data_IF_157796475971
#
_entry.id   IF_157796475971
#
_cell.length_a   1.000
_cell.length_b   1.000
_cell.length_c   1.000
_cell.angle_alpha   90.00
_cell.angle_beta   90.00
_cell.angle_gamma   90.00
#
_symmetry.space_group_name_H-M   'P 1'
#
loop_
_entity.id
_entity.type
_entity.pdbx_description
1 polymer ?
#
# COMPACT_ATOMS: atom_id res chain seq x y z
N UNK A 1 5.11 -1.29 -25.36
CA UNK A 1 5.48 -1.42 -23.96
C UNK A 1 3.39 -0.92 -23.48
N UNK A 2 3.24 0.60 -24.11
CA UNK A 2 2.20 0.93 -23.74
C UNK A 2 0.69 0.27 -24.19
N UNK A 3 0.87 -0.67 -25.31
CA UNK A 3 -0.02 -1.60 -25.59
C UNK A 3 -0.50 -3.09 -24.25
N UNK A 4 0.14 -3.12 -23.51
CA UNK A 4 -0.04 -4.54 -22.68
C UNK A 4 -0.31 -3.66 -21.62
N UNK A 5 0.32 -2.76 -20.82
CA UNK A 5 0.23 -1.69 -19.80
C UNK A 5 -1.76 -1.54 -19.77
N UNK A 6 -2.28 -1.23 -20.80
CA UNK A 6 -3.50 -0.51 -20.62
C UNK A 6 -4.15 -1.24 -20.29
N UNK A 7 -4.30 -2.49 -20.91
CA UNK A 7 -5.48 -3.25 -20.91
C UNK A 7 -5.06 -4.12 -19.34
N UNK A 8 -4.20 -4.40 -19.04
CA UNK A 8 -3.46 -5.44 -17.54
C UNK A 8 -4.15 -3.96 -16.46
N UNK A 9 -3.70 -3.02 -16.61
CA UNK A 9 -3.83 -1.78 -15.70
C UNK A 9 -5.51 -1.64 -15.86
N UNK A 10 -6.56 -1.85 -17.03
CA UNK A 10 -7.87 -2.00 -16.80
C UNK A 10 -8.43 -3.00 -15.90
N UNK A 11 -8.12 -4.38 -15.99
CA UNK A 11 -8.56 -5.25 -15.65
C UNK A 11 -8.23 -5.65 -14.22
N UNK A 12 -6.92 -4.93 -13.31
CA UNK A 12 -6.21 -4.87 -12.65
C UNK A 12 -7.60 -3.84 -11.51
N UNK A 13 -7.70 -2.69 -12.58
CA UNK A 13 -8.70 -1.49 -11.41
C UNK A 13 -10.27 -2.40 -11.72
N UNK A 14 -10.55 -3.55 -12.60
CA UNK A 14 -11.88 -3.72 -12.73
C UNK A 14 -11.66 -4.81 -11.12
N UNK A 15 -10.75 -5.99 -11.39
CA UNK A 15 -10.88 -7.15 -10.02
C UNK A 15 -11.22 -5.98 -8.67
N UNK A 16 -10.17 -4.67 -8.67
CA UNK A 16 -10.38 -4.03 -7.34
C UNK A 16 -11.53 -3.40 -7.18
N UNK A 17 -12.19 -2.99 -8.10
CA UNK A 17 -13.79 -2.35 -8.08
C UNK A 17 -14.88 -3.71 -7.62
N UNK A 18 -14.98 -4.98 -8.56
CA UNK A 18 -15.57 -5.75 -8.22
C UNK A 18 -15.34 -6.21 -6.85
N UNK A 19 -14.48 -6.25 -6.45
CA UNK A 19 -14.14 -6.50 -4.74
C UNK A 19 -14.82 -5.15 -3.79
N UNK A 20 -14.62 -4.06 -4.53
CA UNK A 20 -15.22 -2.77 -3.27
C UNK A 20 -16.78 -2.67 -3.55
N UNK A 21 -17.27 -2.84 -4.56
CA UNK A 21 -18.47 -2.43 -4.38
C UNK A 21 -19.37 -3.48 -4.25
N UNK A 22 -19.69 -4.44 -3.69
CA UNK A 22 -20.65 -5.28 -2.69
C UNK A 22 -19.82 -4.76 -1.22
N UNK A 23 -19.31 -4.33 -0.65
CA UNK A 23 -19.02 -3.69 0.39
C UNK A 23 -19.77 -2.24 0.32
N UNK A 24 -19.76 -1.31 -0.20
CA UNK A 24 -20.55 -0.15 -0.56
C UNK A 24 -21.97 -0.91 -0.99
N UNK A 25 -22.40 -1.45 -1.71
CA UNK A 25 -23.86 -1.53 -2.00
C UNK A 25 -24.43 -2.24 -0.62
N UNK A 26 -23.53 -3.14 0.28
CA UNK A 26 -24.03 -3.55 1.63
C UNK A 26 -24.44 -2.66 2.64
N UNK A 27 -23.68 -1.89 2.11
CA UNK A 27 -23.51 -0.89 3.47
C UNK A 27 -24.55 0.53 3.12
N UNK A 28 -25.04 0.42 1.85
CA UNK A 28 -26.04 1.48 1.45
C UNK A 28 -27.18 0.82 1.73
N UNK A 29 -27.16 -0.79 1.07
CA UNK A 29 -28.88 -1.57 1.09
C UNK A 29 -29.09 -1.43 3.20
N UNK A 30 -28.08 -1.48 4.18
CA UNK A 30 -28.07 -1.54 5.48
C UNK A 30 -28.63 -0.15 5.91
N UNK A 31 -28.73 0.92 5.04
CA UNK A 31 -28.87 2.36 6.08
C UNK A 31 -30.17 2.80 5.51
N UNK A 32 -30.62 2.21 3.88
CA UNK A 32 -31.94 2.59 3.25
C UNK A 32 -32.57 1.50 4.33
N UNK A 33 -32.55 0.00 4.41
CA UNK A 33 -33.45 -0.51 5.26
C UNK A 33 -32.93 -0.38 6.69
N UNK A 34 -32.31 0.32 7.48
CA UNK A 34 -31.85 0.21 8.53
C UNK A 34 -33.72 -0.25 9.60
N UNK A 35 -34.78 0.70 9.15
CA UNK A 35 -35.93 0.74 10.10
C UNK A 35 -36.51 -0.73 9.88
N UNK A 36 -36.58 -1.36 9.02
CA UNK A 36 -36.76 -3.29 8.88
C UNK A 36 -35.60 -3.83 9.34
N UNK A 37 -34.65 -3.50 9.48
CA UNK A 37 -33.35 -4.45 10.11
C UNK A 37 -33.26 -4.50 11.66
N UNK A 38 -33.94 -2.89 11.76
CA UNK A 38 -34.18 -2.40 13.49
C UNK A 38 -35.30 -3.57 13.99
N UNK A 39 -36.36 -3.66 13.12
CA UNK A 39 -37.75 -3.93 13.13
C UNK A 39 -37.53 -5.18 13.55
N UNK A 40 -37.20 -6.33 12.85
CA UNK A 40 -36.89 -7.61 12.42
C UNK A 40 -35.53 -8.09 13.54
N UNK A 41 -35.01 -7.01 14.69
CA UNK A 41 -34.34 -7.62 15.47
C UNK A 41 -32.74 -8.29 14.49
N UNK A 42 -32.53 -7.93 13.29
CA UNK A 42 -31.75 -8.80 12.41
C UNK A 42 -30.00 -7.63 12.31
N UNK A 43 -29.87 -7.06 13.68
CA UNK A 43 -28.68 -5.90 13.14
C UNK A 43 -27.25 -6.75 13.45
N UNK A 44 -27.10 -7.93 13.89
CA UNK A 44 -25.65 -8.49 14.27
C UNK A 44 -25.59 -9.15 12.71
N UNK A 45 -26.69 -10.11 12.24
CA UNK A 45 -26.76 -10.74 11.35
C UNK A 45 -25.69 -9.58 10.10
N UNK A 46 -26.54 -8.51 9.43
CA UNK A 46 -25.68 -7.06 8.68
C UNK A 46 -24.56 -6.91 9.04
N UNK A 47 -24.39 -6.95 10.27
CA UNK A 47 -22.85 -6.27 11.07
C UNK A 47 -21.90 -7.20 10.12
N UNK A 48 -21.88 -8.73 11.29
CA UNK A 48 -21.13 -9.28 10.65
C UNK A 48 -21.12 -10.13 8.70
N UNK A 49 -21.94 -9.56 8.18
CA UNK A 49 -21.72 -9.33 6.96
C UNK A 49 -21.05 -8.77 6.15
N UNK A 50 -21.27 -7.47 6.81
CA UNK A 50 -20.71 -6.13 5.92
C UNK A 50 -18.69 -6.32 6.52
N UNK A 51 -18.91 -6.53 7.51
CA UNK A 51 -17.51 -7.02 8.33
C UNK A 51 -16.49 -8.13 7.59
N UNK A 52 -17.56 -9.34 7.11
CA UNK A 52 -17.38 -10.44 6.23
C UNK A 52 -16.59 -9.61 5.26
N UNK A 53 -17.37 -8.71 4.57
CA UNK A 53 -16.48 -8.25 3.20
C UNK A 53 -15.85 -7.51 3.32
N UNK A 54 -15.75 -6.79 4.42
CA UNK A 54 -14.37 -5.99 4.11
C UNK A 54 -13.15 -6.48 4.55
N UNK A 55 -13.34 -7.45 5.73
CA UNK A 55 -12.34 -8.62 5.70
C UNK A 55 -11.67 -9.05 4.43
N UNK A 56 -12.49 -9.52 3.68
CA UNK A 56 -11.94 -10.20 2.43
C UNK A 56 -11.61 -9.16 1.36
N UNK A 57 -11.78 -7.60 1.51
CA UNK A 57 -10.95 -6.53 0.71
C UNK A 57 -9.79 -6.33 1.01
N UNK A 58 -9.76 -6.57 2.97
CA UNK A 58 -8.20 -6.09 3.36
C UNK A 58 -7.83 -6.97 3.56
N UNK A 59 -7.78 -8.34 3.79
CA UNK A 59 -6.80 -9.73 3.80
C UNK A 59 -5.26 -9.55 2.67
N UNK A 60 -6.37 -9.30 1.39
CA UNK A 60 -4.75 -9.71 0.46
C UNK A 60 -4.05 -8.23 0.59
N UNK A 61 -4.38 -6.94 0.90
CA UNK A 61 -4.05 -5.82 1.16
C UNK A 61 -2.67 -5.93 2.22
N UNK A 62 -3.37 -6.36 3.14
CA UNK A 62 -2.22 -6.57 4.58
C UNK A 62 -1.20 -7.89 4.29
N UNK A 63 -1.57 -8.43 3.16
CA UNK A 63 -0.20 -9.53 2.66
C UNK A 63 0.72 -8.80 1.98
N UNK A 64 0.11 -8.16 1.20
CA UNK A 64 0.84 -6.97 0.31
C UNK A 64 1.90 -6.28 0.46
N UNK A 65 1.21 -5.17 1.82
CA UNK A 65 1.99 -4.81 2.97
C UNK A 65 3.29 -5.14 3.81
N UNK A 66 2.36 -6.03 4.27
CA UNK A 66 3.46 -7.48 5.11
C UNK A 66 4.16 -7.87 4.50
N UNK A 67 4.69 -8.24 2.97
CA UNK A 67 5.35 -8.34 2.08
C UNK A 67 6.79 -7.24 2.24
N UNK A 68 6.06 -6.37 1.87
CA UNK A 68 6.71 -5.25 1.36
C UNK A 68 7.85 -4.67 3.20
N UNK A 69 6.84 -4.75 4.10
CA UNK A 69 7.54 -4.53 5.37
C UNK A 69 8.62 -5.45 5.65
N UNK A 70 8.32 -6.83 5.33
CA UNK A 70 9.02 -7.70 5.53
C UNK A 70 10.64 -7.61 4.97
N UNK A 71 10.59 -7.92 3.25
CA UNK A 71 11.38 -7.42 2.31
C UNK A 71 12.21 -6.12 3.16
N UNK A 72 11.84 -4.98 3.46
CA UNK A 72 12.31 -3.69 4.03
C UNK A 72 13.11 -4.09 5.21
N UNK A 73 12.82 -4.80 6.33
CA UNK A 73 13.24 -5.56 7.21
C UNK A 73 14.30 -5.90 7.32
N UNK A 74 14.10 -7.10 5.87
CA UNK A 74 15.33 -8.20 5.50
C UNK A 74 16.55 -7.29 4.94
N UNK A 75 16.18 -6.22 4.41
CA UNK A 75 17.07 -5.28 3.59
C UNK A 75 18.29 -4.46 4.69
N UNK A 76 17.08 -3.76 6.10
CA UNK A 76 18.16 -3.53 6.50
C UNK A 76 18.62 -4.42 7.69
N UNK A 77 18.49 -5.47 7.87
CA UNK A 77 19.17 -6.84 8.76
C UNK A 77 20.83 -7.01 7.86
N UNK A 78 20.16 -6.92 6.18
CA UNK A 78 21.76 -7.41 5.89
C UNK A 78 22.65 -6.15 5.82
N UNK A 79 22.11 -4.70 5.37
CA UNK A 79 22.85 -3.58 5.80
C UNK A 79 23.31 -3.60 7.39
N UNK A 80 23.07 -3.73 8.27
CA UNK A 80 23.61 -3.94 9.57
C UNK A 80 24.57 -4.87 9.62
N UNK A 81 24.29 -6.06 8.87
CA UNK A 81 25.33 -6.64 8.93
C UNK A 81 26.74 -6.59 8.31
N UNK A 82 26.84 -6.42 7.35
CA UNK A 82 27.79 -5.63 5.81
C UNK A 82 28.20 -4.50 6.99
N UNK A 83 27.37 -3.32 7.67
CA UNK A 83 28.15 -2.38 8.83
C UNK A 83 29.08 -3.13 9.34
N UNK A 84 28.76 -4.14 10.34
CA UNK A 84 29.11 -4.76 11.63
C UNK A 84 30.62 -5.40 11.68
N UNK A 85 30.73 -6.20 10.12
CA UNK A 85 31.40 -6.76 8.97
C UNK A 85 32.28 -5.64 9.10
N UNK A 86 32.32 -4.89 8.37
CA UNK A 86 32.50 -3.51 7.97
C UNK A 86 33.80 -3.05 8.94
N UNK A 87 32.90 -2.27 10.43
CA UNK A 87 33.49 -1.87 11.77
C UNK A 87 34.69 -3.25 11.93
N UNK A 88 34.69 -4.18 12.60
CA UNK A 88 35.24 -5.20 12.52
C UNK A 88 36.41 -5.31 11.89
N UNK A 89 36.20 -5.50 10.03
CA UNK A 89 37.14 -5.14 9.55
C UNK A 89 38.53 -4.12 9.52
N UNK A 90 37.85 -3.19 9.84
CA UNK A 90 38.29 -1.25 10.07
C UNK A 90 39.28 -1.49 11.23
N UNK A 91 38.80 -2.26 12.04
CA UNK A 91 39.07 -2.34 13.49
C UNK A 91 40.27 -3.03 13.42
N UNK A 92 40.28 -4.56 12.66
CA UNK A 92 40.95 -5.81 13.10
C UNK A 92 42.42 -5.06 12.22
N UNK A 93 42.58 -4.48 10.91
CA UNK A 93 43.50 -3.47 10.19
C UNK A 93 44.81 -3.22 11.35
N UNK A 94 45.98 -3.46 10.49
CA UNK A 94 46.89 -2.78 10.94
C UNK A 94 47.55 -1.44 10.62
N UNK A 95 47.98 -0.30 11.23
CA UNK A 95 47.85 0.99 11.16
C UNK A 95 48.64 1.11 9.62
N UNK A 96 48.04 2.09 9.19
CA UNK A 96 48.68 2.73 7.70
C UNK A 96 47.62 2.32 6.20
N UNK A 97 46.51 0.90 6.51
CA UNK A 97 46.72 0.32 5.60
C UNK A 97 45.17 1.46 4.92
N UNK A 98 44.44 1.94 5.80
CA UNK A 98 43.25 2.98 5.56
C UNK A 98 43.65 4.50 6.36
N UNK A 99 42.95 5.04 5.72
CA UNK A 99 42.99 6.14 5.99
C UNK A 99 42.01 6.73 7.03
N UNK A 100 42.58 6.88 8.43
CA UNK A 100 40.92 6.92 9.85
C UNK A 100 40.02 8.05 9.64
N UNK A 101 40.71 8.99 8.63
CA UNK A 101 39.45 10.07 8.17
C UNK A 101 38.24 9.48 7.16
N UNK A 102 38.65 8.82 6.32
CA UNK A 102 38.00 8.19 5.79
C UNK A 102 37.03 6.95 6.14
N UNK A 103 37.74 5.89 6.78
CA UNK A 103 37.24 4.97 7.58
C UNK A 103 36.11 5.91 8.69
N UNK A 104 36.64 6.88 9.43
CA UNK A 104 35.50 7.78 10.16
C UNK A 104 34.12 8.25 8.88
N UNK A 105 33.98 8.78 8.12
CA UNK A 105 33.45 8.91 7.30
C UNK A 105 31.89 7.64 6.79
N UNK A 106 32.97 7.19 6.24
CA UNK A 106 32.05 5.31 6.23
C UNK A 106 31.17 5.27 6.83
N UNK A 107 32.25 4.87 8.38
CA UNK A 107 31.08 4.66 9.52
C UNK A 107 29.94 5.25 9.82
N UNK A 108 30.09 6.77 9.62
CA UNK A 108 29.19 7.72 9.84
C UNK A 108 27.97 7.52 9.01
N UNK A 109 28.34 7.17 7.53
CA UNK A 109 26.92 7.57 6.73
C UNK A 109 26.42 6.30 6.70
N UNK A 110 27.09 4.78 7.12
CA UNK A 110 26.28 3.95 7.47
C UNK A 110 25.33 3.85 8.39
N UNK A 111 25.79 4.90 9.72
CA UNK A 111 25.11 4.44 11.12
C UNK A 111 23.97 5.31 10.12
N UNK A 112 23.58 6.45 9.60
CA UNK A 112 22.34 7.23 9.62
C UNK A 112 22.11 7.03 7.96
N UNK A 113 22.65 5.43 7.35
CA UNK A 113 21.93 4.52 6.73
C UNK A 113 20.68 3.93 6.99
N UNK A 114 21.11 3.03 8.20
CA UNK A 114 19.39 2.74 8.71
C UNK A 114 18.35 3.55 9.26
N UNK A 115 18.69 4.52 9.58
CA UNK A 115 17.37 5.77 10.55
C UNK A 115 16.76 5.89 8.77
N UNK A 116 17.87 6.40 7.92
CA UNK A 116 17.20 6.77 6.57
C UNK A 116 16.14 5.36 5.94
N UNK A 117 16.94 4.29 5.89
CA UNK A 117 16.21 3.10 5.46
C UNK A 117 14.63 3.10 5.86
N UNK A 118 14.81 3.32 7.57
CA UNK A 118 13.50 3.43 8.31
C UNK A 118 12.53 4.10 7.94
N UNK A 119 12.77 5.19 7.77
CA UNK A 119 12.35 6.62 7.39
C UNK A 119 11.03 6.14 5.72
N UNK A 120 12.44 5.38 4.72
CA UNK A 120 11.86 5.60 3.43
C UNK A 120 10.86 4.31 3.76
N UNK A 121 11.23 3.32 4.26
CA UNK A 121 9.63 2.12 4.37
C UNK A 121 8.57 2.26 5.24
N UNK A 122 8.48 3.64 6.19
CA UNK A 122 8.20 4.55 6.41
C UNK A 122 6.81 5.15 5.92
N UNK A 123 7.67 6.19 4.36
CA UNK A 123 6.92 6.69 3.62
C UNK A 123 7.14 5.85 2.31
N UNK A 124 7.09 4.58 1.98
CA UNK A 124 6.60 3.84 1.07
C UNK A 124 5.28 3.22 1.75
N UNK A 125 4.80 3.18 2.78
CA UNK A 125 3.73 2.35 3.70
C UNK A 125 2.71 3.85 3.36
N UNK A 126 3.14 4.61 3.98
CA UNK A 126 1.97 5.87 4.05
C UNK A 126 2.21 6.34 2.36
N UNK A 127 2.32 6.33 1.60
CA UNK A 127 2.60 6.42 -0.36
C UNK A 127 1.19 5.41 -0.20
N UNK A 128 1.57 3.92 -0.61
CA UNK A 128 1.06 3.57 -0.66
C UNK A 128 -0.53 3.26 -0.60
N UNK A 129 -1.12 3.38 1.01
CA UNK A 129 -1.71 3.78 1.80
C UNK A 129 -2.41 5.12 0.59
N UNK A 130 -2.21 5.78 0.42
CA UNK A 130 -2.58 7.32 -0.04
C UNK A 130 -2.71 6.94 -1.82
N UNK A 131 -2.20 5.93 -2.00
CA UNK A 131 -2.51 6.04 -3.80
C UNK A 131 -3.49 4.80 -4.06
N UNK A 132 -4.26 4.22 -3.05
CA UNK A 132 -5.28 3.61 -3.10
C UNK A 132 -6.62 5.06 -3.31
N UNK A 133 -6.35 6.08 -2.99
CA UNK A 133 -7.37 7.58 -3.03
C UNK A 133 -7.30 7.68 -4.78
N UNK A 134 -5.73 7.79 -4.95
CA UNK A 134 -5.59 8.49 -6.08
C UNK A 134 -6.36 7.28 -7.37
N UNK A 135 -6.16 5.82 -7.06
CA UNK A 135 -6.67 5.03 -7.72
C UNK A 135 -7.87 5.14 -8.09
N UNK A 136 -8.89 5.65 -7.38
CA UNK A 136 -10.31 5.61 -6.93
C UNK A 136 -10.21 6.99 -7.86
N UNK A 137 -10.03 8.05 -8.03
CA UNK A 137 -9.91 9.45 -8.83
C UNK A 137 -9.78 9.31 -10.20
N UNK A 138 -8.85 8.14 -10.37
CA UNK A 138 -8.61 8.08 -11.84
C UNK A 138 -9.58 6.66 -12.42
N UNK A 139 -10.28 6.26 -11.71
CA UNK A 139 -11.35 5.05 -11.97
C UNK A 139 -12.44 6.32 -12.02
N UNK A 140 -12.96 7.42 -11.65
CA UNK A 140 -14.08 8.58 -12.00
C UNK A 140 -13.57 9.22 -12.84
N UNK A 141 -12.62 9.89 -13.27
CA UNK A 141 -11.93 10.18 -14.74
C UNK A 141 -12.23 9.14 -16.05
N UNK A 142 -12.33 8.19 -15.89
CA UNK A 142 -12.59 7.21 -17.06
C UNK A 142 -14.20 6.75 -17.58
N UNK A 143 -14.84 7.33 -16.19
CA UNK A 143 -15.85 6.68 -16.95
C UNK A 143 -16.40 7.39 -17.83
N UNK A 144 -17.37 6.64 -19.45
CA UNK A 144 -17.94 7.75 -20.13
C UNK A 144 -19.03 9.00 -20.21
N UNK A 145 -18.51 9.83 -20.02
CA UNK A 145 -19.80 10.96 -20.03
C UNK A 145 -21.06 10.96 -20.42
N UNK A 146 -22.12 11.19 -19.33
CA UNK A 146 -23.27 10.77 -19.51
C UNK A 146 -23.80 12.04 -21.08
N UNK A 147 -25.09 11.69 -21.30
CA UNK A 147 -25.63 12.05 -22.37
C UNK A 147 -25.64 13.15 -23.13
N UNK A 148 -25.76 14.12 -23.69
CA UNK A 148 -25.19 15.73 -23.96
C UNK A 148 -26.61 16.25 -22.88
N UNK A 149 -26.61 17.19 -22.07
CA UNK A 149 -27.35 18.30 -21.55
C UNK A 149 -28.55 18.58 -22.29
N UNK A 150 -27.90 19.28 -23.59
CA UNK A 150 -29.10 19.32 -24.69
C UNK A 150 -29.04 18.40 -25.73
N UNK A 151 -29.98 17.88 -25.61
CA UNK A 151 -30.49 16.97 -27.36
C UNK A 151 -31.06 18.33 -28.28
N UNK A 152 -30.11 18.82 -29.32
CA UNK A 152 -30.88 19.62 -30.39
C UNK A 152 -31.93 18.38 -31.32
N UNK A 153 -33.11 18.89 -31.05
CA UNK A 153 -34.18 18.70 -31.45
C UNK A 153 -34.06 19.35 -33.03
N UNK A 154 -33.86 18.61 -34.25
CA UNK A 154 -33.84 19.46 -35.99
C UNK A 154 -34.31 20.63 -35.77
#
# INVERSE_FOLDING_TARGET
MQRYYIPTARELARLQQIQRAPILHHSAESLTGAASIRAYGRKDRFSKANISLVNNHLRPWFHNVSAVEWLCFRLNMLSNFVFAFSLTLLVSLPEGFINPSIAGLAVTYALNLNGQLSSVTWNICNTENKMISVERIMQYSRIPSEAPLIVDDH
#
